data_IF_261929848403
#
_entry.id   IF_261929848403
#
_cell.length_a   1.000
_cell.length_b   1.000
_cell.length_c   1.000
_cell.angle_alpha   90.00
_cell.angle_beta   90.00
_cell.angle_gamma   90.00
#
_symmetry.space_group_name_H-M   'P 1'
#
loop_
_entity.id
_entity.type
_entity.pdbx_description
1 polymer ?
#
# COMPACT_ATOMS: atom_id res chain seq x y z
N UNK A 1 29.95 29.24 -9.91
CA UNK A 1 29.65 28.43 -10.38
C UNK A 1 28.20 27.63 -10.15
N UNK A 2 26.95 28.24 -10.77
CA UNK A 2 25.63 28.26 -10.60
C UNK A 2 25.30 26.52 -10.07
N UNK A 3 24.86 26.66 -8.66
CA UNK A 3 23.51 25.29 -8.14
C UNK A 3 22.68 25.35 -9.08
N UNK A 4 22.04 24.59 -10.27
CA UNK A 4 21.04 24.59 -10.99
C UNK A 4 20.90 23.18 -11.09
N UNK A 5 19.75 22.54 -10.50
CA UNK A 5 18.48 21.51 -11.06
C UNK A 5 18.26 20.70 -10.47
N UNK A 6 18.85 20.28 -9.09
CA UNK A 6 18.80 18.60 -8.36
C UNK A 6 16.99 18.80 -7.76
N UNK A 7 16.57 19.90 -8.10
CA UNK A 7 14.92 19.94 -7.30
C UNK A 7 13.87 19.20 -7.99
N UNK A 8 13.65 18.84 -9.24
CA UNK A 8 13.03 18.02 -9.90
C UNK A 8 12.90 16.42 -9.22
N UNK A 9 13.57 16.17 -9.14
CA UNK A 9 13.73 14.48 -9.32
C UNK A 9 13.69 14.70 -7.76
N UNK A 10 13.26 15.43 -6.77
CA UNK A 10 13.06 14.81 -5.45
C UNK A 10 11.27 14.62 -4.81
N UNK A 11 10.57 14.70 -6.33
CA UNK A 11 9.16 14.94 -6.54
C UNK A 11 8.78 14.18 -7.42
N UNK A 12 9.60 13.83 -7.87
CA UNK A 12 9.58 12.58 -8.46
C UNK A 12 8.69 11.33 -8.35
N UNK A 13 8.69 10.75 -7.22
CA UNK A 13 8.16 9.49 -6.36
C UNK A 13 6.57 10.08 -6.01
N UNK A 14 6.69 11.50 -5.29
CA UNK A 14 5.32 11.29 -5.75
C UNK A 14 4.76 12.20 -6.33
N UNK A 15 4.77 12.36 -7.65
CA UNK A 15 4.45 12.54 -8.73
C UNK A 15 3.69 10.78 -9.35
N UNK A 16 4.33 10.29 -9.16
CA UNK A 16 4.30 8.94 -9.67
C UNK A 16 3.37 7.93 -8.30
N UNK A 17 3.02 8.24 -6.87
CA UNK A 17 2.31 8.34 -6.47
C UNK A 17 0.71 8.96 -6.40
N UNK A 18 1.09 9.76 -6.16
CA UNK A 18 -0.14 10.36 -6.68
C UNK A 18 -0.90 10.79 -8.03
N UNK A 19 0.15 10.19 -9.07
CA UNK A 19 -0.70 9.82 -10.79
C UNK A 19 -1.42 8.04 -10.56
N UNK A 20 -0.71 7.58 -9.60
CA UNK A 20 -1.83 6.00 -9.17
C UNK A 20 -2.59 6.26 -8.58
N UNK A 21 -2.82 6.81 -8.00
CA UNK A 21 -3.71 7.17 -6.62
C UNK A 21 -5.00 7.68 -7.56
N UNK A 22 -4.90 8.73 -8.15
CA UNK A 22 -5.67 9.63 -9.32
C UNK A 22 -6.32 8.87 -10.54
N UNK A 23 -5.50 7.78 -11.27
CA UNK A 23 -5.47 6.77 -12.03
C UNK A 23 -6.32 6.00 -11.59
N UNK A 24 -6.39 5.15 -10.49
CA UNK A 24 -6.73 3.93 -9.74
C UNK A 24 -8.16 4.64 -9.16
N UNK A 25 -8.59 6.08 -8.52
CA UNK A 25 -9.66 6.54 -8.36
C UNK A 25 -10.84 6.75 -10.06
N UNK A 26 -10.41 7.58 -10.72
CA UNK A 26 -11.07 7.50 -12.26
C UNK A 26 -11.47 6.47 -12.40
N UNK A 27 -10.26 4.75 -12.74
CA UNK A 27 -10.71 3.74 -12.88
C UNK A 27 -11.97 3.11 -12.41
N UNK A 28 -12.34 3.18 -11.08
CA UNK A 28 -12.74 2.73 -9.98
C UNK A 28 -14.13 3.34 -10.12
N UNK A 29 -13.83 4.52 -9.81
CA UNK A 29 -15.75 5.19 -9.75
C UNK A 29 -16.14 5.42 -11.22
N UNK A 30 -15.55 4.63 -12.53
CA UNK A 30 -16.32 4.62 -13.56
C UNK A 30 -17.15 2.89 -13.46
N UNK A 31 -16.58 2.15 -13.21
CA UNK A 31 -17.16 0.73 -12.77
C UNK A 31 -18.38 1.10 -11.82
N UNK A 32 -18.04 1.91 -10.59
CA UNK A 32 -19.15 2.18 -9.51
C UNK A 32 -20.23 2.66 -10.18
N UNK A 33 -20.11 3.78 -10.95
CA UNK A 33 -21.24 4.64 -11.95
C UNK A 33 -22.28 3.55 -12.72
N UNK A 34 -21.27 2.66 -13.42
CA UNK A 34 -21.66 2.16 -14.55
C UNK A 34 -23.09 1.08 -13.60
N UNK A 35 -22.07 0.27 -12.44
CA UNK A 35 -22.94 -0.46 -11.39
C UNK A 35 -24.49 -0.10 -11.02
N UNK A 36 -24.18 1.44 -10.16
CA UNK A 36 -24.99 1.96 -9.91
C UNK A 36 -26.10 2.32 -11.16
N UNK A 37 -25.86 2.81 -12.50
CA UNK A 37 -26.93 3.18 -13.28
C UNK A 37 -27.94 2.14 -13.71
N UNK A 38 -28.01 1.44 -12.86
CA UNK A 38 -29.49 0.78 -13.19
C UNK A 38 -29.83 -0.29 -13.85
N UNK A 39 -29.30 0.48 -15.57
CA UNK A 39 -29.91 -0.87 -16.96
C UNK A 39 -29.11 -2.06 -16.66
N UNK A 40 -28.23 -2.32 -15.44
CA UNK A 40 -28.50 -4.22 -15.45
C UNK A 40 -27.45 -4.93 -16.59
N UNK A 41 -26.78 -3.74 -17.43
CA UNK A 41 -25.88 -4.26 -18.91
C UNK A 41 -24.23 -4.04 -17.71
N UNK A 42 -23.90 -5.83 -18.08
CA UNK A 42 -22.36 -5.99 -17.47
C UNK A 42 -21.47 -5.22 -18.97
N UNK A 43 -20.23 -4.56 -17.96
CA UNK A 43 -19.28 -3.82 -19.03
C UNK A 43 -19.07 -4.94 -20.22
N UNK A 44 -19.60 -4.26 -21.50
CA UNK A 44 -18.45 -4.71 -22.75
C UNK A 44 -17.12 -5.35 -22.41
N UNK A 45 -16.92 -6.56 -22.97
CA UNK A 45 -15.29 -7.09 -22.40
C UNK A 45 -14.22 -6.11 -23.18
N UNK A 46 -14.15 -5.66 -23.94
CA UNK A 46 -13.13 -4.35 -24.12
C UNK A 46 -13.05 -3.14 -23.46
N UNK A 47 -14.41 -2.77 -22.33
CA UNK A 47 -14.47 -1.66 -21.55
C UNK A 47 -14.09 -2.64 -20.27
N UNK A 48 -14.22 -3.57 -19.73
CA UNK A 48 -13.84 -4.53 -18.61
C UNK A 48 -12.46 -4.59 -18.82
N UNK A 49 -11.56 -5.40 -19.82
CA UNK A 49 -10.27 -5.45 -19.98
C UNK A 49 -9.49 -3.77 -19.64
N UNK A 50 -10.22 -2.64 -20.18
CA UNK A 50 -9.46 -1.62 -20.46
C UNK A 50 -9.15 -0.67 -18.75
N UNK A 51 -10.85 -1.65 -18.12
CA UNK A 51 -10.45 -1.15 -16.68
C UNK A 51 -9.65 -1.82 -15.93
N UNK A 52 -9.22 -2.60 -15.70
CA UNK A 52 -8.40 -3.55 -15.30
C UNK A 52 -7.11 -3.59 -15.85
N UNK A 53 -6.83 -2.88 -17.32
CA UNK A 53 -5.01 -2.78 -17.50
C UNK A 53 -5.03 -1.39 -17.04
N UNK A 54 -6.37 -0.34 -17.18
CA UNK A 54 -6.15 1.12 -16.06
C UNK A 54 -5.25 1.01 -14.56
N UNK A 55 -6.29 -0.31 -14.18
CA UNK A 55 -6.01 -0.43 -12.53
C UNK A 55 -4.55 -1.08 -12.10
N UNK A 56 -4.16 -2.26 -13.17
CA UNK A 56 -2.83 -2.44 -13.11
C UNK A 56 -1.86 -1.73 -13.33
N UNK A 57 -1.72 -0.60 -14.25
CA UNK A 57 -0.92 0.53 -14.67
C UNK A 57 -0.73 1.70 -13.29
N UNK A 58 -2.42 1.67 -12.83
CA UNK A 58 -2.29 2.50 -11.25
C UNK A 58 -1.54 2.17 -10.48
N UNK A 59 -1.46 1.08 -9.97
CA UNK A 59 -0.58 0.07 -8.92
C UNK A 59 0.81 -0.01 -9.06
N UNK A 60 0.94 -0.33 -10.49
CA UNK A 60 2.48 -0.28 -10.67
C UNK A 60 2.94 1.31 -10.83
N UNK A 61 2.62 2.24 -11.31
CA UNK A 61 2.93 3.73 -10.90
C UNK A 61 2.67 4.33 -9.19
N UNK A 62 2.07 3.89 -8.26
CA UNK A 62 1.70 4.06 -7.13
C UNK A 62 2.85 3.65 -6.41
N UNK A 63 3.15 1.83 -6.99
CA UNK A 63 4.31 1.07 -6.35
C UNK A 63 5.41 1.58 -6.33
N UNK A 64 5.99 2.32 -7.99
CA UNK A 64 6.86 3.21 -7.91
C UNK A 64 7.20 4.17 -7.04
N UNK A 65 5.96 5.18 -6.92
CA UNK A 65 6.34 6.23 -5.97
C UNK A 65 6.68 5.65 -4.66
N UNK A 66 5.79 4.72 -3.94
CA UNK A 66 6.23 4.32 -2.77
C UNK A 66 7.18 4.28 -2.47
N UNK A 67 7.92 3.34 -3.19
CA UNK A 67 9.45 2.59 -3.32
C UNK A 67 9.94 3.31 -3.44
N UNK A 68 10.10 4.28 -4.02
CA UNK A 68 11.15 5.66 -4.19
C UNK A 68 11.48 6.53 -3.14
N UNK A 69 10.13 6.58 -2.68
CA UNK A 69 9.56 7.46 -0.97
C UNK A 69 10.08 6.65 -0.21
N UNK A 70 10.00 5.43 -0.04
CA UNK A 70 10.31 4.33 1.41
C UNK A 70 12.33 4.01 1.48
N UNK A 71 12.46 3.96 0.18
CA UNK A 71 13.96 3.86 -0.09
C UNK A 71 14.86 5.58 0.24
N UNK A 72 13.97 6.42 -0.40
CA UNK A 72 15.00 7.47 0.40
C UNK A 72 15.01 8.08 1.51
N UNK A 73 14.24 7.40 2.64
CA UNK A 73 13.63 7.31 3.98
C UNK A 73 14.94 5.97 4.69
N UNK A 74 15.58 5.59 4.22
CA UNK A 74 16.29 4.31 4.57
C UNK A 74 18.22 5.31 5.37
N UNK A 75 17.77 6.34 5.59
CA UNK A 75 18.87 7.05 5.98
C UNK A 75 19.23 7.14 7.39
N UNK A 76 18.12 6.38 8.21
CA UNK A 76 18.42 5.58 9.51
C UNK A 76 18.68 4.55 9.52
N UNK A 77 20.31 4.12 10.20
CA UNK A 77 20.24 2.86 10.03
C UNK A 77 19.16 1.30 10.70
N UNK A 78 18.88 0.20 10.45
CA UNK A 78 18.00 -0.34 10.78
C UNK A 78 18.21 -0.39 12.45
N UNK A 79 17.40 0.12 13.56
CA UNK A 79 17.58 -0.27 15.05
C UNK A 79 17.19 -1.59 15.33
N UNK A 80 17.40 -2.10 16.56
CA UNK A 80 16.71 -3.04 16.98
C UNK A 80 15.60 -3.06 17.74
N UNK A 81 14.59 -3.66 17.46
CA UNK A 81 12.94 -3.61 17.94
C UNK A 81 13.76 -3.65 19.66
N UNK A 82 12.71 -2.39 19.61
CA UNK A 82 12.68 -2.17 21.31
C UNK A 82 11.20 -1.94 22.05
N UNK A 83 11.25 -3.43 22.85
CA UNK A 83 9.90 -3.14 23.81
C UNK A 83 9.38 -1.68 23.80
N UNK A 84 8.08 -1.60 24.00
CA UNK A 84 7.96 -0.59 24.10
C UNK A 84 7.58 0.14 25.82
N UNK A 85 8.39 1.69 26.62
CA UNK A 85 8.48 1.76 27.46
C UNK A 85 6.82 2.75 28.22
N UNK A 86 6.51 2.39 26.90
CA UNK A 86 4.57 3.33 27.39
C UNK A 86 4.07 2.56 25.89
N UNK A 87 2.76 1.74 26.43
CA UNK A 87 1.11 1.64 25.45
C UNK A 87 1.09 2.85 24.63
N UNK A 88 1.44 2.99 23.43
CA UNK A 88 0.83 3.88 22.23
C UNK A 88 0.22 3.89 21.47
N UNK A 89 -0.95 4.03 21.08
CA UNK A 89 -1.84 4.24 20.10
C UNK A 89 -1.08 4.32 18.40
N UNK A 90 0.54 5.00 18.55
CA UNK A 90 0.89 5.33 17.12
C UNK A 90 1.50 3.51 16.48
N UNK A 91 2.07 2.56 16.84
CA UNK A 91 2.15 1.45 16.50
C UNK A 91 1.34 0.84 15.80
N UNK A 92 -0.30 -0.03 16.76
CA UNK A 92 -1.53 -0.28 15.78
C UNK A 92 -1.65 0.67 15.34
N UNK A 93 -1.94 1.73 14.93
CA UNK A 93 -1.77 2.77 13.82
C UNK A 93 -1.43 2.60 12.70
N UNK A 94 -0.31 2.44 12.62
CA UNK A 94 1.05 1.99 11.83
C UNK A 94 0.48 1.04 10.61
N UNK A 95 0.24 -0.44 11.21
CA UNK A 95 -0.83 -1.69 11.05
C UNK A 95 -2.11 -1.14 10.62
N UNK A 96 -3.15 -0.71 11.28
CA UNK A 96 -3.98 -0.83 10.41
C UNK A 96 -4.16 0.25 9.61
N UNK A 97 -3.04 1.50 9.07
CA UNK A 97 -2.99 2.01 8.12
C UNK A 97 -3.20 1.68 7.15
N UNK A 98 -2.57 0.30 6.57
CA UNK A 98 -2.43 -0.68 5.43
C UNK A 98 -3.71 -1.01 4.98
N UNK A 99 -5.19 -0.82 5.78
CA UNK A 99 -6.55 -1.73 5.42
C UNK A 99 -7.08 0.05 4.90
N UNK A 100 -6.52 0.74 4.44
CA UNK A 100 -6.96 2.09 3.66
C UNK A 100 -7.71 2.27 2.77
N UNK A 101 -7.17 1.23 1.67
CA UNK A 101 -7.60 0.76 0.98
C UNK A 101 -9.49 0.14 0.61
N UNK A 102 -9.67 -0.18 2.05
CA UNK A 102 -11.21 -0.41 2.39
C UNK A 102 -12.04 0.74 2.89
N UNK A 103 -11.42 2.01 2.80
CA UNK A 103 -11.76 2.82 3.47
C UNK A 103 -12.29 3.87 2.29
N UNK A 104 -12.50 3.42 0.88
CA UNK A 104 -13.06 3.68 -0.37
C UNK A 104 -11.49 4.66 -0.86
N UNK A 105 -10.21 4.57 -0.29
CA UNK A 105 -9.34 5.36 -0.14
C UNK A 105 -8.41 4.61 -1.67
N UNK A 106 -8.13 5.23 -2.96
CA UNK A 106 -7.26 4.58 -3.99
C UNK A 106 -6.12 4.39 -3.70
N UNK A 107 -5.57 3.29 -3.58
CA UNK A 107 -4.34 2.74 -2.98
C UNK A 107 -3.62 3.47 -1.53
N UNK A 108 -4.70 3.26 -0.64
CA UNK A 108 -4.70 3.33 0.48
C UNK A 108 -3.81 2.47 1.37
N UNK A 109 -3.66 1.87 1.15
CA UNK A 109 -3.07 0.21 1.71
C UNK A 109 -1.73 0.78 1.45
N UNK A 110 -0.93 1.45 0.75
CA UNK A 110 0.09 1.61 0.29
C UNK A 110 0.96 3.40 0.74
N UNK A 111 -0.06 4.29 0.66
CA UNK A 111 0.41 6.02 0.96
C UNK A 111 0.06 5.88 2.67
N UNK A 112 -0.92 5.52 3.25
CA UNK A 112 -1.22 6.02 4.56
C UNK A 112 0.49 5.26 5.40
N UNK A 113 0.58 3.61 5.23
CA UNK A 113 1.52 3.53 5.97
C UNK A 113 2.72 3.98 5.82
N UNK A 114 2.80 4.60 5.21
CA UNK A 114 4.22 5.61 4.12
C UNK A 114 4.52 6.78 4.95
N UNK A 115 2.98 7.29 4.91
CA UNK A 115 2.83 8.75 5.35
C UNK A 115 2.99 8.76 7.12
N UNK A 116 2.48 7.92 7.59
CA UNK A 116 2.86 7.82 8.89
C UNK A 116 3.96 7.10 9.44
N UNK A 117 4.53 6.38 8.58
CA UNK A 117 5.38 5.84 8.77
C UNK A 117 6.91 7.10 9.16
N UNK A 118 6.67 7.81 7.94
CA UNK A 118 7.50 9.52 7.70
C UNK A 118 7.44 10.13 8.50
N UNK A 119 6.54 9.93 9.59
CA UNK A 119 6.38 11.30 10.64
C UNK A 119 6.55 10.64 11.76
N UNK A 120 6.35 9.69 11.76
CA UNK A 120 6.40 8.87 13.41
C UNK A 120 8.05 7.73 13.61
N UNK A 121 8.62 7.45 11.92
CA UNK A 121 9.83 6.38 12.51
C UNK A 121 11.23 7.71 13.30
N UNK A 122 11.68 8.43 13.23
CA UNK A 122 12.25 9.09 13.81
C UNK A 122 11.93 9.52 15.85
N UNK A 123 10.76 9.17 16.15
CA UNK A 123 10.41 9.17 17.67
C UNK A 123 10.68 7.73 18.32
N UNK A 124 10.58 7.13 17.51
CA UNK A 124 11.52 5.34 18.32
C UNK A 124 11.96 4.82 17.93
N UNK A 125 12.87 3.65 18.28
CA UNK A 125 13.43 2.42 17.25
C UNK A 125 12.09 1.57 16.68
N UNK A 126 11.24 1.28 17.72
CA UNK A 126 9.97 0.51 17.95
C UNK A 126 9.11 0.92 16.45
N UNK A 127 8.85 2.53 16.51
CA UNK A 127 7.89 2.67 15.35
C UNK A 127 8.60 2.92 13.99
N UNK A 128 10.16 2.72 13.92
CA UNK A 128 10.67 2.34 12.86
C UNK A 128 10.66 1.29 12.12
N UNK A 129 10.71 0.69 13.82
CA UNK A 129 10.37 -1.22 12.96
C UNK A 129 8.89 -1.68 12.18
N UNK A 130 7.92 -1.32 13.29
CA UNK A 130 6.69 -1.51 12.74
C UNK A 130 6.36 -0.84 11.22
N UNK A 131 6.61 0.58 11.05
CA UNK A 131 6.55 1.08 10.37
C UNK A 131 6.86 0.84 8.68
N UNK A 132 8.17 0.18 8.99
CA UNK A 132 9.24 -0.83 7.97
C UNK A 132 8.02 -2.30 7.44
N UNK A 133 8.04 -3.14 8.92
CA UNK A 133 6.95 -4.50 8.16
C UNK A 133 5.91 -3.87 8.16
N UNK A 134 4.76 -2.58 8.06
CA UNK A 134 3.85 -2.40 7.45
C UNK A 134 3.82 -1.66 6.10
N UNK A 135 5.02 -1.37 5.68
CA UNK A 135 5.42 -0.95 4.93
C UNK A 135 6.03 -2.18 3.52
N UNK A 136 6.56 -2.81 4.06
CA UNK A 136 7.44 -4.17 3.98
C UNK A 136 6.22 -5.13 2.93
N UNK A 137 5.13 -4.91 3.96
CA UNK A 137 3.83 -5.98 3.86
C UNK A 137 2.67 -5.18 2.46
N UNK A 138 3.00 -4.18 3.02
CA UNK A 138 1.69 -2.96 1.80
C UNK A 138 2.12 -3.39 0.73
N UNK A 139 3.75 -2.83 0.30
CA UNK A 139 4.69 -3.28 -1.22
C UNK A 139 4.43 -4.62 -1.16
N UNK A 140 4.34 -5.77 -1.26
CA UNK A 140 4.49 -7.21 -0.79
C UNK A 140 2.76 -7.23 -1.75
N UNK A 141 1.87 -7.12 -0.61
CA UNK A 141 0.10 -7.35 -1.09
C UNK A 141 0.04 -6.78 -2.42
N UNK A 142 0.61 -5.19 -2.49
CA UNK A 142 0.73 -4.73 -4.30
C UNK A 142 0.87 -5.60 -5.52
N UNK A 143 1.77 -6.06 -4.96
CA UNK A 143 2.74 -7.15 -6.16
C UNK A 143 1.92 -8.27 -6.03
N UNK A 144 0.99 -9.15 -5.14
CA UNK A 144 0.12 -9.89 -5.09
C UNK A 144 -1.16 -9.98 -6.00
N UNK A 145 -1.83 -8.50 -5.53
CA UNK A 145 -2.52 -8.21 -5.88
C UNK A 145 -2.69 -7.88 -7.91
N UNK A 146 -1.47 -7.04 -8.25
CA UNK A 146 -1.24 -7.26 -9.32
C UNK A 146 -1.16 -8.61 -10.48
N UNK A 147 -0.41 -9.31 -9.75
CA UNK A 147 -0.59 -10.22 -10.22
C UNK A 147 -1.82 -11.48 -10.30
N UNK A 148 -2.84 -11.19 -8.94
CA UNK A 148 -4.18 -11.85 -9.01
C UNK A 148 -5.28 -11.22 -10.00
N UNK A 149 -4.88 -9.46 -9.96
CA UNK A 149 -5.82 -9.00 -11.10
C UNK A 149 -5.57 -8.81 -12.58
N UNK A 150 -4.26 -9.15 -12.80
CA UNK A 150 -3.68 -10.04 -14.51
C UNK A 150 -4.49 -11.33 -14.58
N UNK A 151 -4.59 -12.05 -13.50
CA UNK A 151 -5.36 -13.54 -13.71
C UNK A 151 -6.74 -13.60 -13.41
N UNK A 152 -7.52 -12.60 -13.35
CA UNK A 152 -8.88 -12.33 -13.46
C UNK A 152 -9.51 -12.24 -14.72
N UNK A 153 -8.40 -12.49 -16.03
CA UNK A 153 -8.67 -12.70 -17.34
C UNK A 153 -8.85 -14.06 -17.38
N UNK A 154 -8.06 -14.90 -16.91
CA UNK A 154 -8.63 -16.07 -16.92
C UNK A 154 -9.37 -16.72 -15.69
N UNK A 155 -10.40 -16.08 -15.11
CA UNK A 155 -11.39 -16.56 -14.15
C UNK A 155 -10.93 -16.85 -12.76
N UNK A 156 -9.76 -17.41 -12.70
CA UNK A 156 -8.79 -17.95 -11.71
C UNK A 156 -8.75 -16.63 -10.63
N UNK A 157 -8.32 -15.71 -11.22
CA UNK A 157 -8.16 -14.48 -10.57
C UNK A 157 -9.34 -14.08 -9.45
N UNK A 158 -10.54 -14.27 -9.54
CA UNK A 158 -11.84 -13.89 -8.87
C UNK A 158 -10.97 -14.93 -7.17
N UNK A 159 -11.01 -15.92 -7.38
CA UNK A 159 -10.78 -16.53 -6.22
C UNK A 159 -9.51 -16.17 -5.66
N UNK A 160 -8.51 -15.94 -6.48
CA UNK A 160 -7.65 -15.63 -5.36
C UNK A 160 -7.51 -14.35 -5.07
N UNK A 161 -8.27 -13.14 -5.22
CA UNK A 161 -8.27 -11.70 -5.29
C UNK A 161 -9.06 -11.98 -3.68
N UNK A 162 -10.10 -12.69 -3.68
CA UNK A 162 -11.03 -13.26 -2.39
C UNK A 162 -9.56 -13.29 -1.74
N UNK A 163 -9.01 -14.50 -1.74
CA UNK A 163 -7.93 -15.16 -0.51
C UNK A 163 -7.17 -13.93 0.12
N UNK A 164 -6.70 -13.29 -1.11
CA UNK A 164 -5.78 -12.28 -0.72
C UNK A 164 -6.45 -11.56 -0.14
N UNK A 165 -7.33 -10.88 -0.09
CA UNK A 165 -7.95 -9.57 0.65
C UNK A 165 -8.64 -10.33 2.26
N UNK A 166 -8.84 -11.67 2.24
CA UNK A 166 -9.05 -12.42 3.73
C UNK A 166 -7.60 -12.37 4.09
N UNK A 167 -6.65 -12.68 3.23
CA UNK A 167 -5.27 -12.48 3.65
C UNK A 167 -4.95 -11.33 4.53
N UNK A 168 -4.81 -10.08 3.41
CA UNK A 168 -4.52 -8.91 4.17
C UNK A 168 -5.26 -8.85 5.60
N UNK A 169 -6.48 -8.55 5.32
CA UNK A 169 -7.18 -7.72 6.50
C UNK A 169 -6.60 -8.93 7.77
N UNK A 170 -6.32 -9.83 7.66
CA UNK A 170 -6.06 -11.09 8.75
C UNK A 170 -4.44 -10.64 9.23
N UNK A 171 -3.95 -10.79 8.62
CA UNK A 171 -2.04 -9.70 9.06
C UNK A 171 -1.87 -8.57 9.23
N UNK A 172 -3.06 -7.51 8.68
CA UNK A 172 -2.89 -6.50 9.22
C UNK A 172 -3.33 -6.68 11.04
N UNK A 173 -4.44 -7.32 10.88
CA UNK A 173 -5.48 -7.16 12.27
C UNK A 173 -4.18 -8.00 13.11
N UNK A 174 -3.60 -9.27 13.17
CA UNK A 174 -2.72 -9.86 13.82
C UNK A 174 -1.81 -8.74 13.95
N UNK A 175 -0.99 -8.11 13.23
CA UNK A 175 0.01 -7.20 13.73
C UNK A 175 -0.26 -6.23 14.32
N UNK A 176 -1.48 -5.65 14.58
CA UNK A 176 -2.63 -4.56 14.91
C UNK A 176 -2.73 -5.01 16.82
N UNK A 177 -2.73 -6.36 16.77
CA UNK A 177 -2.82 -7.12 18.06
C UNK A 177 -1.54 -7.19 18.85
N UNK A 178 -0.73 -7.77 17.93
CA UNK A 178 1.05 -7.80 18.53
C UNK A 178 1.38 -6.30 18.74
N UNK A 179 1.36 -5.66 18.07
CA UNK A 179 1.73 -4.07 18.16
C UNK A 179 1.15 -3.88 19.65
N UNK A 180 -0.22 -3.71 20.15
CA UNK A 180 -1.47 -3.74 21.55
C UNK A 180 -0.30 -4.50 22.45
N UNK A 181 -0.01 -5.91 22.33
CA UNK A 181 0.67 -6.47 22.97
C UNK A 181 2.25 -6.06 23.30
N UNK A 182 2.89 -5.05 22.42
CA UNK A 182 4.79 -4.68 22.41
C UNK A 182 5.19 -5.88 22.03
N UNK A 183 4.50 -6.72 20.88
CA UNK A 183 5.64 -7.56 20.39
C UNK A 183 5.70 -6.92 19.12
N UNK A 184 6.93 -7.82 18.43
CA UNK A 184 7.84 -7.14 17.39
C UNK A 184 6.87 -7.87 16.15
N UNK A 185 6.64 -6.74 15.15
CA UNK A 185 5.77 -7.22 13.72
C UNK A 185 6.40 -8.48 13.18
N UNK A 186 5.21 -9.21 12.76
CA UNK A 186 5.43 -10.25 11.35
C UNK A 186 4.48 -10.56 10.78
N UNK A 187 4.92 -10.28 9.65
CA UNK A 187 4.09 -10.21 8.25
C UNK A 187 4.38 -11.80 7.62
N UNK A 188 3.41 -12.55 7.68
CA UNK A 188 3.83 -14.08 6.52
C UNK A 188 3.93 -13.18 5.71
N UNK A 189 4.47 -14.13 4.08
CA UNK A 189 4.43 -13.78 2.66
C UNK A 189 4.86 -12.53 2.77
N UNK A 190 5.89 -11.80 2.93
CA UNK A 190 6.08 -10.78 3.33
C UNK A 190 7.92 -10.43 2.68
N UNK A 191 7.86 -9.93 1.84
CA UNK A 191 9.49 -9.50 0.90
C UNK A 191 9.95 -8.32 1.84
N UNK A 192 11.22 -8.48 2.60
CA UNK A 192 11.88 -7.43 2.95
C UNK A 192 12.57 -6.51 2.00
N UNK A 193 12.05 -5.54 2.11
CA UNK A 193 12.07 -4.39 0.60
C UNK A 193 13.10 -3.30 1.80
N UNK A 194 12.55 -3.12 2.84
CA UNK A 194 13.94 -1.59 3.79
C UNK A 194 14.65 -1.98 4.49
N UNK A 195 14.77 -3.79 4.68
CA UNK A 195 15.97 -3.75 5.70
C UNK A 195 14.69 -4.39 6.99
#
# INVERSE_FOLDING_TARGET
>A
MAALGSTPLKFLPWLFLLGGVLLSGIASGLVILKISGGDGTVLPVPAFSAVLSILVFAQVLGLTGALGLARGSLTVPVQSFQPATQPGWRSPALHLSALGIYAGLPLGQLWLPLLLWQHWRRRSPRLDADGRAALNFALSTTLYFLVAMLLVLVLVGFVLLTILVLFHIAMVVNNTRRALRGEPPRYLLCFNFLG
#
